data_IF_118273971693
#
_entry.id   IF_118273971693
#
_cell.length_a   1.000
_cell.length_b   1.000
_cell.length_c   1.000
_cell.angle_alpha   90.00
_cell.angle_beta   90.00
_cell.angle_gamma   90.00
#
_symmetry.space_group_name_H-M   'P 1'
#
loop_
_entity.id
_entity.type
_entity.pdbx_description
1 polymer ?
#
# COMPACT_ATOMS: atom_id res chain seq x y z
N UNK A 1 1.42 -27.85 9.78
CA UNK A 1 2.01 -28.29 8.65
C UNK A 1 2.77 -26.89 8.07
N UNK A 2 4.05 -26.52 8.29
CA UNK A 2 3.97 -25.56 7.45
C UNK A 2 4.71 -25.61 5.63
N UNK A 3 3.74 -25.63 4.50
CA UNK A 3 3.62 -25.49 3.77
C UNK A 3 5.48 -25.35 2.90
N UNK A 4 6.35 -26.41 2.34
CA UNK A 4 7.63 -26.09 2.05
C UNK A 4 8.88 -25.52 2.48
N UNK A 5 9.29 -24.87 2.23
CA UNK A 5 10.75 -24.16 3.16
C UNK A 5 10.54 -22.94 3.63
N UNK A 6 9.53 -21.89 3.25
CA UNK A 6 9.16 -20.71 4.02
C UNK A 6 8.52 -20.54 5.75
N UNK A 7 9.73 -19.57 5.61
CA UNK A 7 9.16 -19.14 7.22
C UNK A 7 8.27 -17.86 7.21
N UNK A 8 8.07 -17.18 6.36
CA UNK A 8 7.77 -15.71 6.83
C UNK A 8 6.77 -15.40 4.90
N UNK A 9 5.64 -14.76 5.53
CA UNK A 9 4.73 -14.31 4.37
C UNK A 9 4.92 -12.58 4.45
N UNK A 10 5.33 -12.03 3.03
CA UNK A 10 5.73 -10.79 3.01
C UNK A 10 4.64 -10.18 2.21
N UNK A 11 3.62 -9.15 2.64
CA UNK A 11 2.78 -8.32 1.96
C UNK A 11 3.36 -7.23 1.13
N UNK A 12 2.39 -7.11 0.31
CA UNK A 12 2.28 -5.50 0.27
C UNK A 12 1.39 -4.75 0.62
N UNK A 13 0.85 -3.27 0.81
CA UNK A 13 -0.37 -3.01 1.36
C UNK A 13 -1.40 -2.61 0.62
N UNK A 14 -1.41 -1.41 -0.12
CA UNK A 14 -1.87 -0.99 -1.34
C UNK A 14 -1.98 -1.63 -2.43
N UNK A 15 -3.47 -2.46 -2.42
CA UNK A 15 -4.07 -3.01 -3.07
C UNK A 15 -3.70 -4.37 -3.06
N UNK A 16 -3.38 -4.75 -1.90
CA UNK A 16 -2.82 -6.29 -1.71
C UNK A 16 -3.70 -6.47 -0.21
N UNK A 17 -3.50 -5.75 0.59
CA UNK A 17 -4.39 -5.46 2.09
C UNK A 17 -5.82 -4.70 2.22
N UNK A 18 -5.12 -3.24 1.60
CA UNK A 18 -5.66 -2.04 1.65
C UNK A 18 -6.82 -2.36 0.48
N UNK A 19 -7.83 -1.93 -0.33
CA UNK A 19 -8.50 -2.07 -1.12
C UNK A 19 -8.14 -0.55 -1.47
N UNK A 20 -7.50 0.12 -2.10
CA UNK A 20 -6.95 1.73 -2.55
C UNK A 20 -8.11 2.39 -3.10
N UNK A 21 -9.32 1.65 -3.54
CA UNK A 21 -10.25 2.20 -4.43
C UNK A 21 -11.70 2.44 -3.57
N UNK A 22 -11.67 2.28 -2.36
CA UNK A 22 -12.01 2.43 -1.39
C UNK A 22 -12.22 3.80 -0.96
N UNK A 23 -11.26 4.79 -1.07
CA UNK A 23 -11.22 5.92 -1.03
C UNK A 23 -11.98 6.67 -2.17
N UNK A 24 -12.64 6.42 -3.18
CA UNK A 24 -12.82 6.91 -4.36
C UNK A 24 -15.03 6.20 -3.86
N UNK A 25 -14.20 5.43 -3.74
CA UNK A 25 -15.67 4.45 -3.51
C UNK A 25 -17.25 5.58 -2.62
N UNK A 26 -15.92 5.68 -1.67
CA UNK A 26 -16.93 6.44 -0.65
C UNK A 26 -17.98 8.24 -1.25
N UNK A 27 -17.17 8.15 -2.34
CA UNK A 27 -17.61 9.43 -3.11
C UNK A 27 -18.12 9.22 -4.55
N UNK A 28 -18.64 8.11 -4.31
CA UNK A 28 -19.24 8.02 -5.69
C UNK A 28 -20.57 8.24 -6.21
N UNK A 29 -21.36 8.87 -5.23
CA UNK A 29 -22.30 9.45 -5.40
C UNK A 29 -21.80 10.77 -6.12
N UNK A 30 -21.23 11.65 -5.42
CA UNK A 30 -20.37 13.29 -5.71
C UNK A 30 -19.77 12.94 -6.81
N UNK A 31 -19.28 11.82 -7.04
CA UNK A 31 -18.13 11.99 -8.28
C UNK A 31 -19.28 11.52 -9.70
N UNK A 32 -20.26 10.54 -9.77
CA UNK A 32 -20.59 10.39 -10.58
C UNK A 32 -20.17 9.56 -11.22
N UNK A 33 -20.29 9.64 -12.87
CA UNK A 33 -19.73 8.73 -13.61
C UNK A 33 -18.19 9.09 -13.78
N UNK A 34 -17.71 9.74 -13.16
CA UNK A 34 -16.32 10.19 -13.45
C UNK A 34 -15.60 9.02 -12.00
N UNK A 35 -16.43 8.77 -11.26
CA UNK A 35 -15.78 8.11 -9.93
C UNK A 35 -14.50 6.78 -10.27
N UNK A 36 -15.00 5.62 -11.33
CA UNK A 36 -14.40 4.60 -12.01
C UNK A 36 -12.47 4.96 -12.31
N UNK A 37 -13.16 6.62 -13.17
CA UNK A 37 -11.99 6.82 -14.10
C UNK A 37 -10.91 7.34 -12.83
N UNK A 38 -11.24 8.28 -12.31
CA UNK A 38 -10.74 8.94 -11.41
C UNK A 38 -9.61 7.95 -10.26
N UNK A 39 -10.69 7.10 -9.85
CA UNK A 39 -10.13 5.71 -9.03
C UNK A 39 -8.62 4.99 -9.48
N UNK A 40 -9.48 4.74 -11.25
CA UNK A 40 -8.00 4.20 -11.70
C UNK A 40 -6.35 5.19 -12.37
N UNK A 41 -6.59 6.09 -12.59
CA UNK A 41 -5.92 7.21 -12.86
C UNK A 41 -5.49 7.68 -11.56
N UNK A 42 -5.83 7.69 -10.34
CA UNK A 42 -5.28 8.37 -9.23
C UNK A 42 -3.99 7.11 -8.79
N UNK A 43 -4.63 5.80 -9.15
CA UNK A 43 -3.55 4.75 -8.62
C UNK A 43 -2.55 4.61 -9.55
N UNK A 44 -3.34 4.53 -11.01
CA UNK A 44 -1.78 4.60 -11.98
C UNK A 44 -0.89 6.00 -11.87
N UNK A 45 -1.26 6.62 -11.19
CA UNK A 45 -0.47 8.06 -11.23
C UNK A 45 0.56 7.96 -10.10
N UNK A 46 0.01 7.31 -9.14
CA UNK A 46 0.60 6.43 -7.80
C UNK A 46 1.96 6.07 -8.28
N UNK A 47 1.62 4.99 -8.65
CA UNK A 47 2.83 3.88 -9.60
C UNK A 47 3.58 4.75 -10.39
N UNK A 48 2.92 5.08 -11.27
CA UNK A 48 4.34 6.10 -12.42
C UNK A 48 4.89 7.36 -12.03
N UNK A 49 4.68 7.85 -10.75
CA UNK A 49 5.36 8.69 -10.19
C UNK A 49 6.22 8.03 -8.79
N UNK A 50 5.95 7.44 -8.57
CA UNK A 50 7.00 6.27 -7.42
C UNK A 50 8.27 6.05 -8.69
N UNK A 51 8.03 5.77 -9.63
CA UNK A 51 8.69 4.86 -10.41
C UNK A 51 9.76 6.04 -10.92
N UNK A 52 8.89 7.31 -11.52
CA UNK A 52 10.16 8.21 -12.39
C UNK A 52 10.50 8.98 -10.88
N UNK A 53 10.14 8.85 -9.43
CA UNK A 53 10.98 9.23 -8.44
C UNK A 53 12.46 8.71 -7.94
N UNK A 54 12.12 7.29 -8.34
CA UNK A 54 13.26 6.52 -8.31
C UNK A 54 14.29 6.65 -9.17
N UNK A 55 13.72 6.88 -10.57
CA UNK A 55 14.73 6.72 -11.88
C UNK A 55 15.49 8.07 -11.64
N UNK A 56 14.68 9.15 -11.23
CA UNK A 56 15.57 10.71 -11.02
C UNK A 56 16.13 10.74 -9.45
N UNK A 57 16.40 9.53 -8.82
CA UNK A 57 17.05 9.64 -7.28
C UNK A 57 16.23 10.83 -6.28
N UNK A 58 15.15 11.06 -6.89
CA UNK A 58 14.18 12.72 -5.79
C UNK A 58 13.30 11.51 -5.06
N UNK A 59 13.52 10.89 -4.19
CA UNK A 59 12.88 10.44 -2.98
C UNK A 59 12.05 11.27 -1.94
N UNK A 60 10.78 11.21 -2.36
CA UNK A 60 9.36 11.28 -1.41
C UNK A 60 9.04 11.23 -0.67
N UNK A 61 7.68 10.94 0.05
CA UNK A 61 7.06 10.39 0.90
C UNK A 61 6.00 10.24 -0.16
N UNK A 62 5.48 8.65 0.42
CA UNK A 62 4.23 8.29 -0.26
C UNK A 62 2.79 9.05 -0.30
N UNK A 63 3.03 9.44 0.83
CA UNK A 63 2.10 10.65 1.02
C UNK A 63 2.16 11.52 0.06
N UNK A 64 3.18 12.11 0.07
CA UNK A 64 3.42 13.29 -1.28
C UNK A 64 2.89 12.76 -2.28
N UNK A 65 3.01 11.77 -2.99
CA UNK A 65 3.12 11.21 -4.15
C UNK A 65 1.64 10.79 -4.25
N UNK A 66 1.00 10.24 -3.16
CA UNK A 66 -0.64 9.87 -3.38
C UNK A 66 -1.31 11.57 -3.51
N UNK A 67 -0.86 12.84 -2.77
CA UNK A 67 -1.37 13.95 -3.18
C UNK A 67 -1.09 14.92 -4.33
N UNK A 68 0.08 14.46 -4.81
CA UNK A 68 0.53 15.03 -6.39
C UNK A 68 -0.41 14.21 -7.70
N UNK A 69 -0.45 13.28 -6.98
CA UNK A 69 -1.58 12.03 -8.02
C UNK A 69 -2.71 12.67 -7.90
N UNK A 70 -3.21 13.20 -7.11
CA UNK A 70 -4.42 13.70 -7.01
C UNK A 70 -4.90 15.15 -7.59
N UNK A 71 -4.09 15.45 -7.30
CA UNK A 71 -3.92 16.87 -7.68
C UNK A 71 -3.88 16.96 -9.51
N UNK A 72 -3.36 16.50 -9.95
CA UNK A 72 -3.15 15.70 -11.54
C UNK A 72 -4.15 15.16 -11.68
N UNK A 73 -5.31 14.76 -11.21
CA UNK A 73 -6.34 13.60 -11.78
C UNK A 73 -7.33 14.84 -11.56
N UNK A 74 -7.39 15.89 -10.67
CA UNK A 74 -8.24 17.00 -10.82
C UNK A 74 -8.28 17.61 -11.79
N UNK A 75 -6.97 18.39 -11.65
CA UNK A 75 -6.57 18.85 -13.23
C UNK A 75 -7.23 18.61 -14.67
N UNK A 76 -6.82 17.03 -14.84
CA UNK A 76 -6.98 16.03 -16.56
C UNK A 76 -8.36 16.04 -16.25
N UNK A 77 -9.10 15.72 -15.27
CA UNK A 77 -10.40 15.44 -15.26
C UNK A 77 -11.46 17.03 -15.19
N UNK A 78 -10.70 18.47 -15.14
CA UNK A 78 -11.63 19.43 -14.90
C UNK A 78 -12.48 19.71 -13.47
N UNK A 79 -12.06 19.01 -12.60
CA UNK A 79 -12.93 18.73 -11.66
C UNK A 79 -12.72 20.41 -10.53
N UNK A 80 -13.25 21.12 -10.61
CA UNK A 80 -12.78 21.88 -9.29
C UNK A 80 -13.57 22.16 -7.89
N UNK A 81 -13.30 21.37 -6.93
CA UNK A 81 -13.86 20.45 -5.81
C UNK A 81 -12.74 20.67 -4.86
N UNK A 82 -12.28 21.83 -4.17
CA UNK A 82 -10.79 21.58 -3.16
C UNK A 82 -11.73 21.08 -2.07
N UNK A 83 -12.73 21.34 -1.85
CA UNK A 83 -13.32 19.91 -0.33
C UNK A 83 -13.13 18.29 -0.98
N UNK A 84 -13.57 18.46 -1.80
CA UNK A 84 -13.51 17.17 -2.47
C UNK A 84 -12.18 16.23 -2.26
N UNK A 85 -11.10 16.71 -3.18
CA UNK A 85 -9.88 17.13 -2.86
C UNK A 85 -9.71 16.11 -1.77
N UNK A 86 -9.79 16.93 -0.83
CA UNK A 86 -9.37 17.02 0.46
C UNK A 86 -9.77 15.83 1.18
N UNK A 87 -11.08 15.52 0.95
CA UNK A 87 -11.91 14.56 1.43
C UNK A 87 -11.20 12.99 1.00
N UNK A 88 -11.22 12.88 -0.27
CA UNK A 88 -10.35 11.90 -0.86
C UNK A 88 -8.83 11.60 -0.42
N UNK A 89 -8.06 12.51 0.07
CA UNK A 89 -6.73 12.60 0.75
C UNK A 89 -7.01 11.68 2.16
N UNK A 90 -8.23 12.69 3.07
CA UNK A 90 -8.33 11.94 4.00
C UNK A 90 -8.78 10.32 4.50
N UNK A 91 -9.91 10.36 3.07
CA UNK A 91 -10.27 8.96 3.37
C UNK A 91 -9.36 7.91 2.77
N UNK A 92 -7.97 8.40 1.71
CA UNK A 92 -6.93 7.22 2.20
C UNK A 92 -6.02 6.82 3.03
N UNK A 93 -6.71 7.99 4.26
CA UNK A 93 -5.64 7.21 5.57
C UNK A 93 -6.89 6.35 6.15
N UNK A 94 -7.79 5.75 5.70
CA UNK A 94 -9.12 4.74 6.03
C UNK A 94 -9.21 3.92 4.77
N UNK A 95 -8.43 3.54 4.28
CA UNK A 95 -8.88 2.55 3.18
C UNK A 95 -9.20 1.32 3.90
N UNK A 96 -10.63 0.41 3.02
CA UNK A 96 -11.17 -0.60 3.92
C UNK A 96 -10.09 -2.03 3.33
N UNK A 97 -10.10 -2.41 4.30
CA UNK A 97 -9.37 -3.85 4.16
C UNK A 97 -10.04 -5.00 3.25
N UNK A 98 -9.88 -5.42 2.54
CA UNK A 98 -10.14 -6.74 1.65
C UNK A 98 -10.68 -7.96 2.84
N UNK A 99 -12.00 -8.12 2.64
CA UNK A 99 -12.46 -9.04 3.66
C UNK A 99 -11.97 -10.40 4.18
N UNK A 100 -11.16 -10.87 2.85
CA UNK A 100 -10.56 -12.30 3.39
C UNK A 100 -9.11 -12.06 4.06
N UNK A 101 -8.84 -10.67 4.48
CA UNK A 101 -6.95 -10.60 4.87
C UNK A 101 -7.22 -10.87 6.09
N UNK A 102 -7.79 -10.34 7.51
CA UNK A 102 -7.93 -10.83 8.66
C UNK A 102 -8.23 -12.63 8.68
N UNK A 103 -8.69 -12.87 8.47
CA UNK A 103 -8.88 -14.40 8.27
C UNK A 103 -7.77 -15.08 7.86
N UNK A 104 -7.44 -14.90 6.57
CA UNK A 104 -5.75 -15.40 5.87
C UNK A 104 -4.57 -15.11 6.64
N UNK A 105 -4.51 -14.11 7.49
CA UNK A 105 -3.28 -13.55 8.28
C UNK A 105 -3.68 -14.52 9.71
N UNK A 106 -4.77 -14.81 10.62
CA UNK A 106 -4.77 -15.53 11.32
C UNK A 106 -4.50 -16.71 11.09
N UNK A 107 -4.97 -17.32 10.03
CA UNK A 107 -4.34 -18.88 9.48
C UNK A 107 -3.58 -18.66 9.02
N UNK A 108 -2.41 -18.23 8.85
CA UNK A 108 -1.23 -18.11 8.59
C UNK A 108 -0.15 -18.02 10.46
N UNK A 109 -0.59 -17.12 11.04
CA UNK A 109 -0.40 -17.31 12.53
C UNK A 109 -0.48 -18.44 13.08
N UNK A 110 -1.40 -18.76 13.09
CA UNK A 110 -1.94 -20.32 13.80
C UNK A 110 -0.65 -20.86 13.17
N UNK A 111 -0.19 -21.16 12.16
CA UNK A 111 0.57 -21.95 11.00
C UNK A 111 1.95 -22.08 11.36
N UNK A 112 2.19 -20.86 12.27
CA UNK A 112 3.78 -19.96 12.53
C UNK A 112 4.31 -19.64 11.12
N UNK A 113 3.78 -19.32 10.60
CA UNK A 113 4.23 -18.47 9.23
C UNK A 113 4.31 -16.94 10.71
N UNK A 114 5.76 -16.42 10.07
CA UNK A 114 5.97 -14.72 10.31
C UNK A 114 5.21 -13.97 9.31
N UNK A 115 4.44 -13.19 9.42
CA UNK A 115 3.49 -12.13 8.98
C UNK A 115 4.32 -10.74 8.75
N UNK A 116 4.56 -10.17 7.84
CA UNK A 116 4.60 -8.82 7.68
C UNK A 116 4.25 -7.87 6.43
N UNK A 117 4.37 -6.93 6.86
CA UNK A 117 4.15 -5.75 5.36
C UNK A 117 5.39 -5.43 4.88
N UNK A 118 5.57 -5.48 3.59
CA UNK A 118 6.45 -4.26 2.77
C UNK A 118 6.35 -3.61 1.78
N UNK A 119 5.97 -2.13 2.10
CA UNK A 119 5.11 -1.12 1.30
C UNK A 119 5.82 0.02 1.22
N UNK A 120 5.38 0.50 -0.26
CA UNK A 120 5.82 1.91 -0.38
C UNK A 120 4.95 3.18 0.06
N UNK A 121 4.41 2.62 1.05
CA UNK A 121 3.64 3.60 2.12
C UNK A 121 4.25 4.13 3.37
N UNK A 122 4.22 5.26 3.63
CA UNK A 122 5.08 5.93 4.53
C UNK A 122 4.55 5.33 6.14
N UNK A 123 5.73 5.27 6.91
CA UNK A 123 5.18 4.85 8.21
C UNK A 123 3.91 5.02 9.16
N UNK A 124 3.80 6.42 9.12
CA UNK A 124 2.22 6.75 9.69
C UNK A 124 0.97 6.63 8.43
N UNK A 125 1.43 6.30 7.45
CA UNK A 125 -0.16 5.82 6.56
C UNK A 125 0.12 3.51 6.91
N UNK A 126 0.85 3.67 6.76
CA UNK A 126 1.26 1.94 7.12
C UNK A 126 0.04 1.82 8.95
N UNK A 127 0.73 2.25 9.68
CA UNK A 127 0.55 2.62 10.99
C UNK A 127 -1.60 2.72 10.92
N UNK A 128 -1.78 3.89 10.29
CA UNK A 128 -3.11 3.88 10.00
C UNK A 128 -4.18 2.74 9.31
N UNK A 129 -3.26 2.22 8.25
CA UNK A 129 -3.97 0.97 7.74
C UNK A 129 -4.04 0.08 8.74
N UNK A 130 -3.39 -0.47 9.58
CA UNK A 130 -3.04 -1.88 10.03
C UNK A 130 -4.23 -1.16 11.48
N UNK A 131 -4.08 -0.28 11.90
CA UNK A 131 -4.65 0.14 13.32
C UNK A 131 -5.90 0.19 12.89
N UNK A 132 -6.51 1.07 11.86
CA UNK A 132 -8.00 0.87 11.20
C UNK A 132 -8.77 -0.31 11.15
N UNK A 133 -7.87 -1.27 10.18
CA UNK A 133 -8.26 -2.55 10.49
C UNK A 133 -8.05 -3.89 11.16
N UNK A 134 -7.48 -3.31 12.50
CA UNK A 134 -7.72 -4.26 13.47
C UNK A 134 -6.41 -5.49 13.36
N UNK A 135 -5.43 -4.94 12.60
CA UNK A 135 -4.60 -6.39 12.04
C UNK A 135 -3.13 -6.17 12.81
N UNK A 136 -3.14 -5.53 13.80
CA UNK A 136 -2.11 -4.77 15.11
C UNK A 136 -1.53 -6.14 15.45
N UNK A 137 -2.60 -7.00 15.73
CA UNK A 137 -1.80 -8.39 16.50
C UNK A 137 -1.53 -9.78 15.64
N UNK A 138 -2.30 -9.42 14.27
CA UNK A 138 -2.25 -10.32 12.77
C UNK A 138 -0.83 -10.19 12.17
N UNK A 139 0.03 -8.74 12.21
CA UNK A 139 1.25 -8.52 11.56
C UNK A 139 2.69 -7.76 12.67
N UNK A 140 3.85 -9.42 12.43
CA UNK A 140 4.73 -9.32 13.39
C UNK A 140 6.07 -8.37 13.05
N UNK A 141 5.89 -7.10 11.52
CA UNK A 141 6.41 -6.37 11.37
C UNK A 141 5.96 -5.56 10.16
N UNK A 142 5.73 -4.27 10.24
CA UNK A 142 5.88 -3.26 9.26
C UNK A 142 7.06 -2.24 8.50
N UNK A 143 7.50 -2.71 7.64
CA UNK A 143 8.71 -2.07 6.85
C UNK A 143 8.05 -1.46 5.94
N UNK A 144 8.52 0.19 5.65
CA UNK A 144 7.98 0.93 4.91
C UNK A 144 9.82 1.16 3.92
N UNK A 145 9.69 1.11 2.84
CA UNK A 145 10.37 1.83 1.85
C UNK A 145 10.96 3.24 2.33
N UNK A 146 10.62 4.22 3.07
CA UNK A 146 11.18 5.00 3.34
C UNK A 146 12.87 5.01 4.29
N UNK A 147 13.01 3.73 4.86
CA UNK A 147 14.01 3.33 5.85
C UNK A 147 15.19 3.32 4.03
N UNK A 148 15.11 2.89 3.19
CA UNK A 148 15.91 2.74 1.67
C UNK A 148 15.83 4.17 1.00
N UNK A 149 15.09 5.37 1.24
CA UNK A 149 15.01 5.83 0.26
C UNK A 149 14.47 5.25 -1.31
N UNK A 150 13.69 4.74 -1.35
CA UNK A 150 13.25 4.63 -3.15
C UNK A 150 12.58 3.49 -3.14
N UNK A 151 11.10 3.50 -3.77
CA UNK A 151 10.22 2.70 -4.06
C UNK A 151 10.25 1.06 -4.79
N UNK A 152 9.59 0.43 -4.82
CA UNK A 152 9.55 -0.69 -5.61
C UNK A 152 9.58 -0.52 -7.04
N UNK A 153 10.25 -1.15 -7.86
CA UNK A 153 10.63 -2.75 -7.71
C UNK A 153 11.87 -2.51 -7.25
N UNK A 154 12.94 -1.36 -6.44
CA UNK A 154 14.31 -1.38 -6.45
C UNK A 154 14.72 -2.97 -5.10
N UNK A 155 15.68 -3.15 -5.68
CA UNK A 155 16.33 -4.80 -5.17
C UNK A 155 16.54 -4.55 -3.37
N UNK A 156 17.23 -3.43 -3.29
CA UNK A 156 17.10 -3.12 -1.88
C UNK A 156 15.99 -2.65 -1.06
N UNK A 157 15.00 -2.42 -1.85
CA UNK A 157 13.42 -2.45 -0.89
C UNK A 157 13.48 -4.07 -0.40
N UNK A 158 13.56 -4.90 -1.21
CA UNK A 158 13.49 -6.60 -0.80
C UNK A 158 14.47 -6.90 0.07
N UNK A 159 15.65 -6.00 0.32
CA UNK A 159 17.11 -6.57 0.64
C UNK A 159 16.23 -5.91 2.00
N UNK A 160 15.55 -5.13 2.54
CA UNK A 160 15.27 -4.61 3.54
C UNK A 160 14.47 -5.75 4.23
N UNK A 161 13.37 -6.72 3.96
CA UNK A 161 12.67 -7.50 4.17
C UNK A 161 13.54 -8.59 4.74
N UNK A 162 14.66 -8.95 3.91
CA UNK A 162 15.76 -9.88 4.64
C UNK A 162 16.21 -9.62 5.56
N UNK A 163 16.64 -8.82 5.58
CA UNK A 163 17.26 -8.02 7.29
C UNK A 163 16.68 -7.68 8.38
N UNK A 164 15.70 -7.03 8.10
CA UNK A 164 14.31 -6.77 9.29
C UNK A 164 14.09 -8.05 9.90
N UNK A 165 13.96 -9.18 8.89
CA UNK A 165 13.23 -10.55 9.19
C UNK A 165 14.02 -11.38 9.69
N UNK A 166 15.68 -10.85 9.39
CA UNK A 166 16.54 -12.16 9.85
C UNK A 166 16.68 -13.24 9.32
N UNK A 167 15.92 -13.15 7.62
CA UNK A 167 15.75 -14.97 7.37
C UNK A 167 16.84 -14.70 5.83
N UNK A 168 16.28 -16.03 5.40
CA UNK A 168 17.20 -15.66 3.76
C UNK A 168 15.93 -15.72 2.88
N UNK A 169 16.18 -14.58 1.30
CA UNK A 169 15.16 -13.89 0.69
C UNK A 169 14.54 -15.83 0.39
N UNK A 170 15.11 -16.83 -0.03
CA UNK A 170 14.30 -17.93 -0.43
C UNK A 170 14.01 -18.66 0.63
N UNK A 171 13.56 -18.25 1.82
CA UNK A 171 12.42 -18.32 2.60
C UNK A 171 11.49 -17.41 2.86
N UNK A 172 11.46 -16.23 2.37
CA UNK A 172 10.01 -15.42 2.03
C UNK A 172 8.98 -15.31 0.94
N UNK A 173 7.67 -15.55 1.50
CA UNK A 173 6.83 -15.84 0.23
C UNK A 173 6.36 -14.03 0.30
N UNK A 174 6.63 -13.23 -0.67
CA UNK A 174 5.96 -12.07 -1.31
C UNK A 174 5.19 -12.04 -2.06
N UNK A 175 3.55 -11.34 -1.74
CA UNK A 175 2.56 -11.49 -2.28
C UNK A 175 2.25 -10.01 -2.57
N UNK A 176 1.74 -9.36 -3.60
CA UNK A 176 1.72 -8.13 -4.68
C UNK A 176 0.38 -8.14 -5.67
N UNK A 177 -0.71 -7.32 -5.31
CA UNK A 177 -1.30 -7.34 -6.68
C UNK A 177 -0.85 -6.60 -7.95
N UNK A 178 0.75 -5.92 -7.17
CA UNK A 178 1.19 -5.42 -8.20
C UNK A 178 2.24 -5.96 -9.25
N UNK A 179 1.92 -6.50 -10.10
CA UNK A 179 2.55 -7.41 -11.46
C UNK A 179 2.95 -6.82 -12.53
#
# INVERSE_FOLDING_TARGET
>A
MKPGPFTHCVFDAYGTLFDVHSAVGRYREVLGEKADPVSILWRTKQLEYTWLRSLMRQHVDFWQITSDALEYLFSAHEIINPELQNQLLQAYHHLDCYPEVPETLKWLNDRGFGTAILSNGSPKMLASGVNNSGLEKLIDSVLSVEEVGVFKPDPRVYQLAVEQLKTEAGKILFFSSNA
#
